data_IF_527071314611
#
_entry.id   IF_527071314611
#
_cell.length_a   1.000
_cell.length_b   1.000
_cell.length_c   1.000
_cell.angle_alpha   90.00
_cell.angle_beta   90.00
_cell.angle_gamma   90.00
#
_symmetry.space_group_name_H-M   'P 1'
#
loop_
_entity.id
_entity.type
_entity.pdbx_description
1 polymer ?
#
# COMPACT_ATOMS: atom_id res chain seq x y z
N UNK A 1 13.41 -5.27 -4.99
CA UNK A 1 13.09 -6.05 -3.83
C UNK A 1 11.75 -5.91 -3.89
N UNK A 2 10.86 -6.65 -3.33
CA UNK A 2 9.58 -6.78 -3.50
C UNK A 2 8.62 -5.60 -3.36
N UNK A 3 7.95 -4.90 -3.73
CA UNK A 3 6.29 -3.86 -3.35
C UNK A 3 5.48 -3.94 -4.11
N UNK A 4 4.25 -2.95 -3.69
CA UNK A 4 3.36 -3.40 -3.56
C UNK A 4 3.53 -1.75 -4.40
N UNK A 5 2.42 -2.26 -6.04
CA UNK A 5 2.15 -0.56 -6.99
C UNK A 5 1.18 -1.38 -8.43
N UNK A 6 0.77 -0.42 -8.71
CA UNK A 6 -0.21 0.23 -10.26
C UNK A 6 0.37 0.75 -10.67
N UNK A 7 0.25 0.14 -12.19
CA UNK A 7 0.25 1.56 -13.65
C UNK A 7 -1.45 2.21 -13.67
N UNK A 8 -0.86 3.48 -13.25
CA UNK A 8 -2.14 4.18 -12.92
C UNK A 8 -1.99 5.47 -14.18
N UNK A 9 -3.00 5.70 -14.86
CA UNK A 9 -2.95 7.12 -15.84
C UNK A 9 -3.60 8.09 -14.89
N UNK A 10 -2.79 9.34 -14.88
CA UNK A 10 -3.30 10.35 -14.14
C UNK A 10 -3.58 11.58 -14.97
N UNK A 11 -4.26 12.51 -14.54
CA UNK A 11 -5.11 13.28 -15.35
C UNK A 11 -3.80 14.79 -15.64
N UNK A 12 -2.99 14.19 -15.99
CA UNK A 12 -1.95 15.10 -16.09
C UNK A 12 -1.08 15.87 -14.90
N UNK A 13 -0.19 17.27 -15.27
CA UNK A 13 0.23 17.44 -14.21
C UNK A 13 -0.75 18.50 -13.48
N UNK A 14 -0.45 18.32 -11.83
CA UNK A 14 -1.35 19.43 -10.64
C UNK A 14 -1.02 18.70 -9.55
N UNK A 15 -1.88 19.07 -8.52
CA UNK A 15 -1.57 18.56 -7.19
C UNK A 15 -3.22 17.25 -6.91
N UNK A 16 -1.95 16.48 -6.36
CA UNK A 16 -3.01 15.35 -5.96
C UNK A 16 -3.24 14.67 -4.63
N UNK A 17 -4.15 14.34 -4.33
CA UNK A 17 -3.95 13.54 -2.70
C UNK A 17 -4.44 12.09 -3.15
N UNK A 18 -3.35 11.13 -2.24
CA UNK A 18 -3.50 9.94 -2.55
C UNK A 18 -4.26 9.57 -0.68
N UNK A 19 -4.94 8.76 -0.96
CA UNK A 19 -5.31 7.86 -0.10
C UNK A 19 -4.88 6.14 0.14
N UNK A 20 -4.13 5.66 0.93
CA UNK A 20 -3.50 4.45 0.67
C UNK A 20 -4.57 3.64 1.93
N UNK A 21 -4.96 2.81 1.58
CA UNK A 21 -5.49 1.69 2.28
C UNK A 21 -4.79 0.53 2.18
N UNK A 22 -4.26 0.13 3.74
CA UNK A 22 -3.99 -0.99 4.13
C UNK A 22 -4.41 -1.85 5.14
N UNK A 23 -4.87 -3.44 4.52
CA UNK A 23 -5.47 -4.19 5.22
C UNK A 23 -4.43 -5.11 5.57
N UNK A 24 -5.21 -5.57 6.94
CA UNK A 24 -3.89 -7.20 7.68
C UNK A 24 -4.11 -7.99 6.51
N UNK A 25 -3.09 -8.70 6.27
CA UNK A 25 -3.74 -10.04 5.78
C UNK A 25 -4.24 -10.64 6.12
N UNK A 26 -5.22 -11.45 4.98
CA UNK A 26 -6.23 -11.87 4.88
C UNK A 26 -6.13 -13.82 5.67
N UNK A 27 -7.23 -13.44 7.17
CA UNK A 27 -7.06 -14.66 7.60
C UNK A 27 -7.80 -16.06 7.00
N UNK A 28 -8.93 -15.97 6.12
CA UNK A 28 -9.50 -16.92 5.77
C UNK A 28 -9.32 -16.98 4.08
N UNK A 29 -9.57 -18.53 3.70
CA UNK A 29 -9.88 -18.23 2.26
C UNK A 29 -8.66 -18.92 1.76
N UNK A 30 -8.37 -18.87 0.46
CA UNK A 30 -7.40 -19.68 -0.09
C UNK A 30 -6.26 -18.54 -0.40
N UNK A 31 -5.95 -17.42 0.21
CA UNK A 31 -4.60 -16.57 -0.23
C UNK A 31 -5.00 -16.77 1.75
N UNK A 32 -5.15 -17.07 2.37
CA UNK A 32 -5.15 -16.99 3.97
C UNK A 32 -3.84 -17.27 4.22
N UNK A 33 -3.41 -16.23 5.07
CA UNK A 33 -2.28 -16.03 5.79
C UNK A 33 -2.58 -16.23 7.16
N UNK A 34 -1.98 -16.89 7.84
CA UNK A 34 -2.46 -17.40 9.27
C UNK A 34 -1.30 -16.60 10.28
N UNK A 35 -1.39 -16.73 11.82
CA UNK A 35 -0.58 -16.73 12.53
C UNK A 35 -0.78 -17.55 13.40
N UNK A 36 0.31 -18.08 14.32
CA UNK A 36 0.63 -18.69 15.41
C UNK A 36 -0.44 -18.06 16.81
N UNK A 37 -0.95 -18.94 17.37
CA UNK A 37 -2.11 -18.64 18.79
C UNK A 37 -1.59 -19.40 20.21
N UNK A 38 -0.83 -20.75 19.55
CA UNK A 38 -0.20 -21.08 20.80
C UNK A 38 0.75 -20.62 21.54
N UNK A 39 0.98 -20.91 22.92
CA UNK A 39 1.86 -20.30 24.32
C UNK A 39 2.98 -20.32 23.58
N UNK A 40 3.75 -20.81 23.11
CA UNK A 40 5.13 -21.20 23.10
C UNK A 40 5.32 -20.03 21.96
N UNK A 41 5.10 -19.95 20.56
CA UNK A 41 5.53 -19.05 19.11
C UNK A 41 3.93 -18.32 18.87
N UNK A 42 3.09 -17.98 19.73
CA UNK A 42 2.03 -16.96 19.38
C UNK A 42 2.21 -15.70 19.55
N UNK A 43 1.55 -15.05 18.02
CA UNK A 43 1.89 -13.61 18.30
C UNK A 43 0.74 -13.46 18.18
N UNK A 44 0.60 -11.56 18.74
CA UNK A 44 -0.53 -10.71 18.72
C UNK A 44 -1.37 -10.52 17.23
N UNK A 45 -2.67 -10.72 17.68
CA UNK A 45 -3.84 -10.25 16.18
C UNK A 45 -3.24 -8.98 15.92
N UNK A 46 -3.61 -9.40 14.33
CA UNK A 46 -3.56 -8.41 12.92
C UNK A 46 -4.30 -7.21 13.69
N UNK A 47 -2.98 -5.63 12.84
CA UNK A 47 -3.67 -4.59 12.93
C UNK A 47 -4.98 -4.65 12.29
N UNK A 48 -6.16 -3.61 12.75
CA UNK A 48 -7.02 -2.99 12.02
C UNK A 48 -6.87 -2.27 10.81
N UNK A 49 -7.27 -1.92 9.65
CA UNK A 49 -7.06 -1.24 8.23
C UNK A 49 -6.47 0.13 8.92
N UNK A 50 -5.70 0.27 8.10
CA UNK A 50 -5.14 1.64 8.35
C UNK A 50 -4.86 2.70 7.25
N UNK A 51 -5.41 3.60 7.26
CA UNK A 51 -5.47 4.85 5.86
C UNK A 51 -4.01 5.69 5.90
N UNK A 52 -3.50 5.80 5.58
CA UNK A 52 -2.48 6.99 5.09
C UNK A 52 -2.80 7.96 3.79
N UNK A 53 -2.85 8.95 4.34
CA UNK A 53 -2.72 10.18 3.22
C UNK A 53 -1.81 11.03 3.05
N UNK A 54 -1.75 11.51 1.91
CA UNK A 54 -0.57 12.32 1.18
C UNK A 54 -0.93 13.24 0.47
N UNK A 55 -0.59 14.64 0.31
CA UNK A 55 -0.48 15.52 -0.68
C UNK A 55 1.07 15.61 -1.38
N UNK A 56 0.42 15.54 -2.91
CA UNK A 56 1.82 16.04 -3.29
C UNK A 56 1.39 16.62 -4.95
N UNK A 57 2.74 17.24 -5.51
CA UNK A 57 2.24 17.46 -6.65
C UNK A 57 3.05 16.73 -7.76
N UNK A 58 2.47 16.64 -8.73
CA UNK A 58 2.98 15.98 -9.87
C UNK A 58 3.36 16.34 -10.99
N UNK A 59 3.91 16.47 -11.55
CA UNK A 59 4.68 17.31 -12.57
C UNK A 59 4.07 17.17 -14.15
N UNK A 60 3.76 15.85 -14.19
CA UNK A 60 3.62 14.94 -15.34
C UNK A 60 4.66 14.46 -15.84
N UNK A 61 4.68 12.73 -16.69
CA UNK A 61 5.74 12.21 -17.19
C UNK A 61 7.08 12.64 -18.24
N UNK A 62 7.69 13.28 -17.76
CA UNK A 62 8.81 13.83 -18.24
C UNK A 62 10.60 12.90 -17.88
N UNK A 63 10.87 13.11 -18.59
CA UNK A 63 12.49 12.41 -19.06
C UNK A 63 13.00 13.48 -17.84
N UNK A 64 14.16 12.87 -16.28
CA UNK A 64 14.58 13.38 -15.82
C UNK A 64 16.18 13.53 -16.74
N UNK A 65 16.10 14.75 -17.44
CA UNK A 65 17.84 14.60 -17.69
C UNK A 65 17.50 15.37 -19.34
N UNK A 66 16.80 15.80 -19.82
CA UNK A 66 16.66 16.60 -21.36
C UNK A 66 16.31 18.26 -21.10
N UNK A 67 17.42 18.57 -21.45
CA UNK A 67 17.73 19.78 -21.40
C UNK A 67 18.65 20.26 -22.12
#
# INVERSE_FOLDING_TARGET
>A
GPHYGDNVKLAGPGKYHLKLIVEAPMQTGHMAFGRHVDKETGVGPWFKPITLEYDFPFAGIGKKGGY
#
